data_IF_334854610864
#
_entry.id   IF_334854610864
#
_cell.length_a   1.000
_cell.length_b   1.000
_cell.length_c   1.000
_cell.angle_alpha   90.00
_cell.angle_beta   90.00
_cell.angle_gamma   90.00
#
_symmetry.space_group_name_H-M   'P 1'
#
loop_
_entity.id
_entity.type
_entity.pdbx_description
1 polymer ?
#
# COMPACT_ATOMS: atom_id res chain seq x y z
N UNK A 1 -12.38 14.85 2.57
CA UNK A 1 -12.65 13.24 1.31
C UNK A 1 -11.65 12.32 1.32
N UNK A 2 -12.25 11.43 2.60
CA UNK A 2 -10.30 9.98 2.48
C UNK A 2 -10.49 9.66 1.42
N UNK A 3 -10.14 10.30 0.13
CA UNK A 3 -9.16 9.59 -1.30
C UNK A 3 -8.56 8.55 -1.23
N UNK A 4 -7.43 8.34 -0.28
CA UNK A 4 -6.14 8.20 -0.48
C UNK A 4 -6.41 6.79 0.84
N UNK A 5 -7.69 7.10 1.88
CA UNK A 5 -7.96 6.08 2.33
C UNK A 5 -8.81 4.84 1.71
N UNK A 6 -9.72 5.65 0.89
CA UNK A 6 -10.78 4.37 0.04
C UNK A 6 -9.45 3.81 -1.00
N UNK A 7 -8.96 4.27 -1.99
CA UNK A 7 -7.47 3.67 -2.70
C UNK A 7 -6.53 2.79 -2.14
N UNK A 8 -6.36 3.06 -0.29
CA UNK A 8 -5.67 1.74 0.12
C UNK A 8 -6.73 0.48 -0.02
N UNK A 9 -7.71 0.49 0.75
CA UNK A 9 -9.22 -0.46 0.67
C UNK A 9 -9.56 -1.31 -0.38
N UNK A 10 -9.16 -0.22 -1.64
CA UNK A 10 -9.49 -1.21 -3.10
C UNK A 10 -8.82 -1.69 -3.23
N UNK A 11 -6.79 -1.35 -2.81
CA UNK A 11 -5.86 -1.88 -2.95
C UNK A 11 -6.02 -3.57 -2.43
N UNK A 12 -6.33 -3.51 -1.06
CA UNK A 12 -6.13 -4.42 -0.05
C UNK A 12 -7.40 -5.31 -0.87
N UNK A 13 -8.41 -5.29 -0.98
CA UNK A 13 -9.59 -6.11 -1.66
C UNK A 13 -9.13 -6.75 -2.80
N UNK A 14 -8.16 -6.17 -3.82
CA UNK A 14 -7.77 -6.78 -5.26
C UNK A 14 -6.63 -7.64 -4.78
N UNK A 15 -5.44 -7.28 -3.73
CA UNK A 15 -4.55 -8.04 -3.68
C UNK A 15 -4.95 -9.42 -2.33
N UNK A 16 -6.21 -9.54 -1.76
CA UNK A 16 -6.97 -10.43 -1.23
C UNK A 16 -6.06 -10.29 0.13
N UNK A 17 -5.92 -8.86 0.84
CA UNK A 17 -5.36 -8.76 1.81
C UNK A 17 -6.39 -8.94 2.93
N UNK A 18 -7.04 -9.52 4.40
CA UNK A 18 -7.65 -9.05 5.34
C UNK A 18 -8.40 -7.52 5.64
N UNK A 19 -9.55 -7.37 5.62
CA UNK A 19 -9.99 -6.07 5.64
C UNK A 19 -9.38 -5.54 7.32
N UNK A 20 -9.54 -6.13 8.71
CA UNK A 20 -9.31 -6.26 9.63
C UNK A 20 -7.72 -5.74 9.91
N UNK A 21 -6.98 -6.00 8.92
CA UNK A 21 -5.65 -5.30 8.88
C UNK A 21 -5.41 -3.78 8.59
N UNK A 22 -6.73 -3.33 7.79
CA UNK A 22 -7.17 -2.33 7.49
C UNK A 22 -7.57 -1.38 8.73
N UNK A 23 -8.04 -1.65 9.48
CA UNK A 23 -8.84 -1.30 10.78
C UNK A 23 -8.00 -0.93 11.75
N UNK A 24 -7.43 -2.46 11.99
CA UNK A 24 -6.31 -2.37 13.46
C UNK A 24 -5.18 -1.70 13.19
N UNK A 25 -3.97 -2.33 12.35
CA UNK A 25 -2.96 -1.96 11.90
C UNK A 25 -2.85 -0.72 10.66
N UNK A 26 -3.88 -0.11 10.24
CA UNK A 26 -3.76 0.75 9.06
C UNK A 26 -4.60 1.33 9.54
N UNK A 27 -5.26 1.66 10.56
CA UNK A 27 -6.51 2.46 11.13
C UNK A 27 -6.07 3.70 10.67
N UNK A 28 -5.01 4.32 10.80
CA UNK A 28 -4.48 5.64 10.26
C UNK A 28 -4.08 6.00 8.83
N UNK A 29 -3.93 4.63 8.45
CA UNK A 29 -2.67 4.39 7.15
C UNK A 29 -3.64 5.19 5.75
N UNK A 30 -2.89 5.55 4.53
CA UNK A 30 -3.34 6.38 3.80
C UNK A 30 -2.74 6.14 2.79
N UNK A 31 -2.80 6.32 1.44
CA UNK A 31 -2.27 6.31 0.31
C UNK A 31 -2.14 7.81 0.02
N UNK A 32 -1.05 8.44 0.15
CA UNK A 32 -0.52 10.05 -0.17
C UNK A 32 -0.55 10.21 -1.24
N UNK A 33 0.13 9.47 -2.24
CA UNK A 33 0.78 9.66 -3.57
C UNK A 33 1.00 8.41 -4.39
N UNK A 34 0.23 8.12 -5.49
CA UNK A 34 0.67 7.11 -6.47
C UNK A 34 1.72 7.86 -8.11
N UNK A 35 3.22 7.16 -7.71
CA UNK A 35 4.07 7.97 -9.07
C UNK A 35 4.38 6.87 -10.07
N UNK A 36 3.63 6.81 -11.24
CA UNK A 36 3.65 5.63 -12.12
C UNK A 36 4.94 6.13 -13.26
N UNK A 37 5.85 5.07 -13.37
CA UNK A 37 6.90 5.15 -14.13
C UNK A 37 6.22 4.36 -15.36
N UNK A 38 5.94 4.71 -16.49
CA UNK A 38 5.31 4.04 -17.40
C UNK A 38 6.54 3.40 -18.55
N UNK A 39 7.57 4.25 -18.45
CA UNK A 39 8.62 3.70 -19.10
C UNK A 39 9.46 2.45 -18.52
N UNK A 40 9.25 2.52 -17.10
CA UNK A 40 10.23 1.35 -16.11
C UNK A 40 8.56 0.46 -16.04
N UNK A 41 7.37 0.83 -16.36
CA UNK A 41 6.73 -0.06 -16.20
C UNK A 41 6.38 -0.37 -14.12
N UNK A 42 6.78 0.50 -13.81
CA UNK A 42 6.85 0.48 -12.42
C UNK A 42 5.83 1.80 -11.32
N UNK A 43 5.25 1.05 -10.29
CA UNK A 43 4.27 1.97 -9.47
C UNK A 43 5.39 1.94 -8.24
N UNK A 44 5.39 3.50 -7.89
CA UNK A 44 5.70 4.05 -6.56
C UNK A 44 4.48 4.54 -5.91
N UNK A 45 4.55 3.47 -4.47
CA UNK A 45 3.50 3.80 -3.87
C UNK A 45 3.60 4.59 -2.64
N UNK A 46 3.78 5.56 -2.36
CA UNK A 46 3.62 6.17 -0.94
C UNK A 46 2.21 6.14 0.05
N UNK A 47 3.19 5.38 1.00
CA UNK A 47 1.87 5.05 1.97
C UNK A 47 2.05 5.88 3.31
N UNK A 48 1.66 6.65 3.80
CA UNK A 48 1.42 7.62 4.65
C UNK A 48 0.53 6.50 5.88
N UNK A 49 1.49 6.13 7.14
CA UNK A 49 0.47 5.87 8.34
C UNK A 49 0.96 6.74 9.34
N UNK A 50 -0.18 6.86 10.51
CA UNK A 50 -0.30 7.72 11.67
C UNK A 50 1.23 7.08 12.56
N UNK A 51 0.36 5.29 12.46
CA UNK A 51 1.83 5.13 13.50
C UNK A 51 2.50 3.63 12.89
N UNK A 52 3.40 3.20 13.78
CA UNK A 52 4.50 2.38 12.93
C UNK A 52 3.91 0.61 12.85
N UNK A 53 3.97 0.57 11.27
CA UNK A 53 3.51 -1.02 11.13
C UNK A 53 4.15 -1.85 11.57
N UNK A 54 3.20 -3.12 12.00
CA UNK A 54 4.48 -3.92 12.13
C UNK A 54 5.07 -4.61 10.97
N UNK A 55 6.46 -5.02 10.75
CA UNK A 55 7.05 -5.68 9.85
C UNK A 55 6.45 -6.97 9.03
N UNK A 56 5.38 -7.72 9.97
CA UNK A 56 5.28 -8.77 9.14
C UNK A 56 4.29 -8.62 8.39
N UNK A 57 3.21 -7.68 8.63
CA UNK A 57 1.79 -6.76 7.98
C UNK A 57 2.55 -6.05 6.67
N UNK A 58 3.81 -5.58 6.86
CA UNK A 58 4.32 -4.93 5.95
C UNK A 58 5.17 -5.64 5.18
N UNK A 59 5.58 -6.42 5.14
CA UNK A 59 6.32 -7.47 4.04
C UNK A 59 4.99 -8.31 3.65
N UNK A 60 4.45 -8.97 4.22
CA UNK A 60 2.97 -9.76 4.02
C UNK A 60 1.98 -8.24 2.64
N UNK A 61 2.15 -7.25 2.78
CA UNK A 61 1.16 -6.41 1.98
C UNK A 61 2.38 -6.17 0.80
N UNK A 62 3.54 -6.17 0.81
CA UNK A 62 4.66 -5.90 -0.21
C UNK A 62 4.45 -7.21 -0.65
N UNK A 63 4.67 -8.73 -0.51
CA UNK A 63 4.83 -9.65 -0.75
C UNK A 63 3.38 -9.95 -1.61
N UNK A 64 2.30 -10.06 -1.31
CA UNK A 64 0.87 -9.82 -2.16
C UNK A 64 0.47 -8.89 -2.83
N UNK A 65 1.01 -7.76 -3.05
CA UNK A 65 1.13 -6.63 -4.27
C UNK A 65 1.82 -7.05 -5.55
N UNK A 66 3.37 -7.62 -4.89
CA UNK A 66 4.29 -7.95 -5.96
C UNK A 66 3.71 -9.34 -6.52
N UNK A 67 3.33 -9.79 -5.77
CA UNK A 67 2.55 -11.48 -6.69
C UNK A 67 1.58 -11.03 -7.32
N UNK A 68 0.64 -10.49 -7.09
CA UNK A 68 -0.93 -9.82 -8.18
C UNK A 68 -0.29 -8.70 -9.05
N UNK A 69 0.78 -7.74 -9.17
CA UNK A 69 1.12 -7.06 -10.44
C UNK A 69 2.38 -7.37 -11.00
N UNK A 70 3.32 -8.23 -10.48
CA UNK A 70 4.43 -8.34 -11.20
C UNK A 70 4.13 -9.44 -11.85
N UNK A 71 4.75 -10.09 -13.28
CA UNK A 71 5.83 -9.01 -13.77
C UNK A 71 5.70 -7.80 -14.34
N UNK A 72 4.14 -7.99 -14.77
CA UNK A 72 3.52 -6.90 -15.74
C UNK A 72 3.89 -5.50 -15.37
N UNK A 73 4.00 -5.03 -13.80
CA UNK A 73 4.11 -3.76 -13.14
C UNK A 73 4.84 -4.45 -11.92
N UNK A 74 6.15 -3.36 -11.71
CA UNK A 74 6.92 -3.07 -10.31
C UNK A 74 6.27 -2.45 -9.63
N UNK A 75 5.57 -2.99 -8.75
CA UNK A 75 5.37 -1.78 -7.34
C UNK A 75 5.94 -1.96 -6.35
N UNK A 76 6.80 -0.76 -6.09
CA UNK A 76 7.75 -0.61 -4.70
C UNK A 76 6.71 0.68 -3.60
N UNK A 77 6.68 0.51 -2.91
CA UNK A 77 6.39 0.84 -1.50
C UNK A 77 6.79 1.85 -0.60
N UNK A 78 7.01 3.49 -0.40
CA UNK A 78 7.86 3.99 -0.06
C UNK A 78 6.81 4.44 1.52
N UNK A 79 7.47 4.57 2.69
CA UNK A 79 6.58 4.81 3.84
C UNK A 79 7.58 6.62 4.45
N UNK A 80 6.29 6.99 4.58
CA UNK A 80 6.86 8.22 5.34
C UNK A 80 5.47 8.75 6.53
N UNK A 81 6.26 8.39 7.82
CA UNK A 81 5.77 8.79 9.29
C UNK A 81 5.91 10.33 9.29
N UNK A 82 5.08 11.36 9.74
CA UNK A 82 5.21 12.47 9.66
C UNK A 82 4.95 12.24 11.43
N UNK A 83 6.33 12.56 11.91
CA UNK A 83 6.14 12.75 13.68
C UNK A 83 5.91 13.59 14.11
#
# INVERSE_FOLDING_TARGET
>A
MDQGRKALRQLFTEVGLPPEWLERELAHARIKEVRVDQAKRTWHVHLHAGEPLEPEIWQTLQQRVRQHFEPEVKVSFFFNMTV
#
